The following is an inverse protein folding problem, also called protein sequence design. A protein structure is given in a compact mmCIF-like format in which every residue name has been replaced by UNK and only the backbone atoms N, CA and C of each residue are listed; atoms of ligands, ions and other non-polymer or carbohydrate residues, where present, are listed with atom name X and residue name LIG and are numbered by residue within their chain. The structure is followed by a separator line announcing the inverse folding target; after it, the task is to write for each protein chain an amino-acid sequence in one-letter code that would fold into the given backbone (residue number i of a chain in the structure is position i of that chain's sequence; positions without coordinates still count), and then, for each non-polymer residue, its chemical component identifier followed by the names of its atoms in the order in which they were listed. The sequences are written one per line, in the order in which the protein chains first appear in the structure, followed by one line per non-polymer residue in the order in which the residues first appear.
data_IF_618715587798
#
_entry.id   IF_618715587798
#
_cell.length_a   1.000
_cell.length_b   1.000
_cell.length_c   1.000
_cell.angle_alpha   90.00
_cell.angle_beta   90.00
_cell.angle_gamma   90.00
#
_symmetry.space_group_name_H-M   'P 1'
#
loop_
_entity.id
_entity.type
_entity.pdbx_description
1 polymer ?
#
# COMPACT_ATOMS: atom_id res chain seq x y z
N UNK A 1 19.82 -14.96 -2.89
CA UNK A 1 20.29 -15.31 -3.82
C UNK A 1 19.62 -14.47 -5.58
N UNK A 2 20.30 -14.15 -6.48
CA UNK A 2 19.87 -13.67 -7.40
C UNK A 2 18.92 -14.95 -8.80
N UNK A 3 17.46 -14.75 -8.71
CA UNK A 3 17.02 -15.91 -9.31
C UNK A 3 17.95 -15.73 -10.32
N UNK A 4 18.15 -17.19 -11.25
CA UNK A 4 18.44 -17.29 -11.81
C UNK A 4 18.20 -16.74 -13.77
N UNK A 5 16.37 -17.05 -13.82
CA UNK A 5 15.58 -16.63 -14.42
C UNK A 5 15.85 -14.72 -14.84
N UNK A 6 15.75 -13.82 -13.54
CA UNK A 6 16.71 -12.65 -13.66
C UNK A 6 17.65 -12.56 -14.35
N UNK A 7 18.59 -12.99 -14.38
CA UNK A 7 19.93 -12.94 -14.72
C UNK A 7 20.02 -13.32 -16.19
N UNK A 8 19.55 -14.25 -16.33
CA UNK A 8 18.98 -14.33 -18.21
C UNK A 8 18.56 -13.43 -19.03
N UNK A 9 16.99 -12.79 -18.35
CA UNK A 9 16.54 -12.24 -19.06
C UNK A 9 17.00 -10.95 -19.20
N UNK A 10 17.83 -10.25 -17.77
CA UNK A 10 18.57 -9.40 -17.75
C UNK A 10 19.77 -9.20 -18.38
N UNK A 11 20.38 -10.09 -19.09
CA UNK A 11 21.63 -10.56 -20.04
C UNK A 11 21.51 -9.05 -20.84
N UNK A 12 22.43 -8.56 -21.69
CA UNK A 12 22.05 -7.36 -22.55
C UNK A 12 21.50 -8.33 -24.32
N UNK A 13 21.90 -8.93 -24.45
CA UNK A 13 21.26 -9.78 -25.77
C UNK A 13 20.16 -10.33 -25.57
N UNK A 14 19.69 -10.68 -24.24
CA UNK A 14 18.14 -11.43 -24.03
C UNK A 14 17.62 -10.51 -23.69
N UNK A 15 17.69 -9.49 -22.76
CA UNK A 15 16.65 -8.42 -22.86
C UNK A 15 15.97 -7.61 -23.88
N UNK A 16 17.07 -7.58 -25.30
CA UNK A 16 16.18 -6.84 -26.21
C UNK A 16 15.36 -7.89 -27.20
N UNK A 17 15.44 -9.09 -27.09
CA UNK A 17 14.74 -10.31 -27.56
C UNK A 17 13.71 -10.32 -26.92
N UNK A 18 13.49 -10.42 -25.76
CA UNK A 18 12.83 -10.35 -24.51
C UNK A 18 11.48 -9.20 -24.68
N UNK A 19 12.31 -7.91 -24.65
CA UNK A 19 11.52 -6.98 -24.74
C UNK A 19 10.76 -7.00 -26.27
N UNK A 20 10.92 -7.43 -27.76
CA UNK A 20 10.56 -7.72 -28.85
C UNK A 20 9.42 -8.98 -28.84
N UNK A 21 9.30 -9.55 -28.33
CA UNK A 21 8.39 -10.61 -28.07
C UNK A 21 7.58 -10.80 -26.77
N UNK A 22 7.64 -9.38 -26.44
CA UNK A 22 6.53 -8.56 -25.01
C UNK A 22 6.47 -9.73 -23.79
N UNK A 23 8.10 -10.50 -23.76
CA UNK A 23 7.98 -11.20 -22.34
C UNK A 23 8.00 -9.76 -20.97
N UNK A 24 7.66 -10.45 -19.62
CA UNK A 24 7.91 -9.03 -18.90
C UNK A 24 9.27 -9.10 -18.37
N UNK A 25 9.86 -7.62 -18.10
CA UNK A 25 11.05 -8.02 -17.59
C UNK A 25 11.17 -8.48 -16.09
N UNK A 26 11.63 -9.16 -15.62
CA UNK A 26 11.83 -8.82 -14.29
C UNK A 26 12.47 -7.81 -13.56
N UNK A 27 11.68 -7.45 -12.26
CA UNK A 27 12.04 -6.23 -11.63
C UNK A 27 12.59 -6.43 -10.00
N UNK A 28 14.12 -5.96 -10.17
CA UNK A 28 14.54 -6.30 -9.12
C UNK A 28 13.94 -5.49 -7.72
N UNK A 29 13.28 -6.56 -7.19
CA UNK A 29 12.55 -5.98 -5.73
C UNK A 29 13.71 -6.30 -4.81
N UNK A 30 12.99 -4.69 -3.92
CA UNK A 30 14.17 -4.60 -2.51
C UNK A 30 13.84 -5.93 -1.38
N UNK A 31 14.64 -6.10 -1.26
CA UNK A 31 14.28 -6.94 -0.16
C UNK A 31 15.17 -6.76 1.42
N UNK A 32 13.95 -7.19 2.27
CA UNK A 32 14.75 -6.77 3.80
C UNK A 32 15.62 -7.20 4.11
N UNK A 33 16.46 -6.71 4.76
CA UNK A 33 18.04 -6.93 5.22
C UNK A 33 17.45 -6.69 7.16
N UNK A 34 18.11 -7.04 8.07
CA UNK A 34 17.81 -6.68 9.99
C UNK A 34 19.10 -5.08 10.03
N UNK A 35 17.95 -4.78 10.92
CA UNK A 35 18.55 -3.32 10.89
C UNK A 35 18.24 -2.01 10.28
N UNK A 36 17.50 -2.62 9.16
CA UNK A 36 16.72 -1.42 7.85
C UNK A 36 15.48 -0.94 8.56
N UNK A 37 15.18 0.47 8.45
CA UNK A 37 14.04 0.79 9.05
C UNK A 37 12.77 0.41 8.02
N UNK A 38 11.39 0.68 8.17
CA UNK A 38 10.24 -0.34 8.30
C UNK A 38 10.19 0.22 6.58
N UNK A 39 9.86 1.61 6.10
CA UNK A 39 10.21 2.34 5.42
C UNK A 39 11.35 2.66 4.78
N UNK A 40 12.20 2.54 3.64
CA UNK A 40 13.32 3.20 2.93
C UNK A 40 13.22 4.04 2.24
N UNK A 41 12.33 5.37 2.80
CA UNK A 41 12.25 6.83 2.38
C UNK A 41 11.04 7.15 2.75
N UNK A 42 10.88 8.52 2.07
CA UNK A 42 9.19 9.24 2.47
C UNK A 42 8.18 8.39 2.03
N UNK A 43 7.16 8.91 3.29
CA UNK A 43 5.82 8.58 3.12
C UNK A 43 5.17 9.82 2.87
N UNK A 44 4.11 9.38 1.51
CA UNK A 44 2.94 10.30 1.58
C UNK A 44 1.63 9.61 1.73
N UNK A 45 1.23 10.80 2.83
CA UNK A 45 0.08 10.01 3.20
C UNK A 45 -0.83 11.40 3.05
N UNK A 46 -2.72 11.01 2.43
CA UNK A 46 -3.43 11.79 2.60
C UNK A 46 -4.85 11.10 3.23
N UNK A 47 -6.23 11.51 3.46
CA UNK A 47 -7.10 10.83 3.70
C UNK A 47 -8.28 11.50 3.01
N UNK A 48 -9.17 10.91 3.05
CA UNK A 48 -10.78 11.86 2.19
C UNK A 48 -11.82 12.56 3.61
N UNK A 49 -12.60 13.31 3.38
CA UNK A 49 -13.30 14.06 4.47
C UNK A 49 -13.69 13.07 5.04
N UNK A 50 -13.78 12.92 6.34
CA UNK A 50 -14.20 12.51 7.67
C UNK A 50 -13.95 11.40 8.05
N UNK A 51 -12.12 10.86 7.12
CA UNK A 51 -11.41 9.72 7.48
C UNK A 51 -11.82 9.61 9.56
N UNK A 52 -11.52 8.19 9.67
CA UNK A 52 -10.93 7.82 10.93
C UNK A 52 -10.37 7.19 11.24
N UNK A 53 -9.63 6.94 10.68
CA UNK A 53 -7.86 6.21 11.02
C UNK A 53 -6.67 7.37 10.95
N UNK A 54 -6.57 8.25 10.69
CA UNK A 54 -5.89 9.59 10.26
C UNK A 54 -5.15 9.61 12.04
N UNK A 55 -5.46 9.66 13.13
CA UNK A 55 -4.84 9.33 14.22
C UNK A 55 -3.80 8.41 14.65
N UNK A 56 -4.67 7.10 14.19
CA UNK A 56 -3.82 5.94 14.30
C UNK A 56 -2.98 5.27 13.27
N UNK A 57 -2.68 5.89 12.13
CA UNK A 57 -2.18 5.80 10.87
C UNK A 57 -0.45 7.34 11.46
N UNK A 58 -1.52 8.30 11.59
CA UNK A 58 -0.03 9.01 12.39
C UNK A 58 1.02 8.62 13.12
N UNK A 59 -0.04 7.81 14.23
CA UNK A 59 0.77 7.37 15.51
C UNK A 59 1.46 5.88 15.04
N UNK A 60 1.05 5.17 14.23
CA UNK A 60 2.19 4.39 12.90
C UNK A 60 3.38 4.70 12.77
N UNK A 61 2.90 5.91 12.04
CA UNK A 61 4.15 6.36 10.83
C UNK A 61 5.47 6.99 11.83
N UNK A 62 4.39 7.88 12.99
CA UNK A 62 5.45 8.62 14.10
C UNK A 62 6.44 7.57 14.39
N UNK A 63 5.92 6.17 15.50
CA UNK A 63 6.38 5.24 15.83
C UNK A 63 7.19 4.17 14.98
N UNK A 64 7.06 4.24 13.79
CA UNK A 64 8.34 3.87 12.75
C UNK A 64 8.86 4.85 12.34
N UNK A 65 9.34 6.01 12.42
CA UNK A 65 10.13 6.97 12.37
C UNK A 65 10.16 7.30 10.71
N UNK A 66 8.60 7.43 10.50
CA UNK A 66 8.93 7.36 8.80
C UNK A 66 8.82 9.05 8.41
N UNK A 67 9.60 9.41 7.66
CA UNK A 67 10.53 10.43 6.86
C UNK A 67 8.81 10.79 5.98
N UNK A 68 8.35 12.01 6.20
CA UNK A 68 6.89 12.31 5.88
C UNK A 68 7.65 13.19 4.36
N UNK A 69 6.69 12.93 3.16
CA UNK A 69 7.25 13.13 1.84
C UNK A 69 6.42 14.79 1.62
N UNK A 70 7.37 15.50 1.08
CA UNK A 70 6.43 16.65 0.75
C UNK A 70 6.04 16.88 -0.30
N UNK A 71 5.01 17.95 -0.79
CA UNK A 71 3.95 17.32 -1.67
C UNK A 71 4.40 17.46 -2.93
N UNK A 72 5.68 17.82 -3.59
CA UNK A 72 6.01 17.44 -4.82
C UNK A 72 7.40 16.41 -4.54
N UNK A 73 7.45 15.70 -3.66
CA UNK A 73 8.70 14.94 -3.91
C UNK A 73 8.08 13.41 -3.83
N UNK A 74 9.47 12.51 -4.40
CA UNK A 74 9.43 11.35 -4.79
C UNK A 74 8.76 10.53 -3.02
N UNK A 75 7.96 9.61 -3.04
CA UNK A 75 7.85 8.42 -1.91
C UNK A 75 7.88 7.77 -2.33
N UNK A 76 8.47 6.87 -1.43
CA UNK A 76 8.48 5.37 -1.22
C UNK A 76 7.58 4.39 -0.71
N UNK A 77 6.42 5.09 -0.02
CA UNK A 77 5.28 4.57 0.32
C UNK A 77 3.77 5.58 0.12
N UNK A 78 2.93 5.12 -0.12
CA UNK A 78 1.71 5.79 -0.54
C UNK A 78 0.48 5.84 0.54
N UNK A 79 0.49 6.21 1.88
CA UNK A 79 -0.98 5.90 2.00
C UNK A 79 -1.98 6.73 2.40
N UNK A 80 -3.57 5.98 2.29
CA UNK A 80 -4.28 6.82 1.65
C UNK A 80 -5.47 6.24 3.01
N UNK A 81 -6.63 7.46 3.38
CA UNK A 81 -7.29 6.92 4.18
C UNK A 81 -8.48 7.25 3.86
N UNK A 82 -9.45 6.29 3.24
CA UNK A 82 -10.61 6.00 2.25
C UNK A 82 -12.02 5.94 3.57
N UNK A 83 -11.46 5.79 4.72
CA UNK A 83 -12.56 5.12 5.81
C UNK A 83 -13.77 6.37 5.90
N UNK A 84 -13.29 7.51 5.62
CA UNK A 84 -14.25 8.70 5.64
C UNK A 84 -15.09 8.88 4.38
N UNK A 85 -15.64 7.65 3.14
CA UNK A 85 -15.88 7.57 2.08
C UNK A 85 -16.92 6.70 2.64
N UNK A 86 -18.46 7.60 2.06
CA UNK A 86 -19.92 6.92 2.45
C UNK A 86 -20.68 7.16 0.89
N UNK A 87 -20.35 7.24 0.45
CA UNK A 87 -20.75 7.28 -0.85
C UNK A 87 -19.79 7.01 -2.60
N UNK A 88 -20.62 7.10 -3.37
CA UNK A 88 -19.54 6.59 -4.59
C UNK A 88 -19.10 7.92 -4.95
N UNK A 89 -20.01 9.13 -4.83
CA UNK A 89 -19.50 10.12 -5.95
C UNK A 89 -18.62 10.64 -4.78
N UNK A 90 -17.82 10.49 -3.75
CA UNK A 90 -17.09 10.66 -2.74
C UNK A 90 -15.38 9.64 -3.27
N UNK A 91 -15.85 8.81 -4.28
CA UNK A 91 -14.56 7.88 -4.45
C UNK A 91 -13.44 8.62 -5.41
N UNK A 92 -14.05 10.10 -6.19
CA UNK A 92 -13.02 11.09 -6.95
C UNK A 92 -11.90 11.40 -5.40
N UNK A 93 -12.06 11.29 -4.48
CA UNK A 93 -11.04 11.39 -3.19
C UNK A 93 -9.60 10.84 -3.79
N UNK A 94 -10.26 9.19 -4.38
CA UNK A 94 -9.11 8.53 -4.86
C UNK A 94 -8.18 9.28 -5.73
N UNK A 95 -9.10 9.48 -6.67
CA UNK A 95 -8.36 10.05 -8.41
C UNK A 95 -7.44 11.25 -7.60
N UNK A 96 -8.11 12.07 -6.88
CA UNK A 96 -7.36 13.60 -6.05
C UNK A 96 -6.14 13.28 -5.60
N UNK A 97 -5.58 12.11 -5.04
CA UNK A 97 -4.68 12.01 -3.85
C UNK A 97 -3.64 10.86 -4.70
N UNK A 98 -4.23 9.93 -5.55
CA UNK A 98 -3.39 8.96 -6.29
C UNK A 98 -2.64 9.25 -7.80
N UNK A 99 -3.82 10.23 -8.36
CA UNK A 99 -3.20 10.51 -9.48
C UNK A 99 -2.35 11.82 -9.57
N UNK A 100 -1.80 12.50 -8.84
CA UNK A 100 -0.33 13.35 -8.98
C UNK A 100 0.76 12.02 -8.13
N UNK A 101 0.00 11.42 -7.11
CA UNK A 101 1.05 10.86 -6.35
C UNK A 101 1.80 9.21 -7.50
N UNK A 102 0.93 8.76 -7.80
CA UNK A 102 1.73 7.61 -8.48
C UNK A 102 2.92 7.57 -9.48
N UNK A 103 3.33 8.80 -10.32
CA UNK A 103 3.93 9.09 -10.56
C UNK A 103 5.34 9.04 -10.59
N UNK A 104 4.66 9.85 -8.88
CA UNK A 104 6.15 10.07 -7.97
C UNK A 104 6.96 8.92 -7.24
N UNK A 105 5.85 7.44 -6.98
CA UNK A 105 6.12 6.61 -6.53
C UNK A 105 7.30 5.84 -6.83
N UNK A 106 8.37 5.30 -6.15
CA UNK A 106 9.53 4.79 -6.63
C UNK A 106 9.59 3.12 -6.61
N UNK A 107 10.39 3.18 -7.34
CA UNK A 107 10.78 1.58 -7.51
C UNK A 107 10.17 0.91 -5.97
N UNK A 108 10.26 -0.83 -5.82
CA UNK A 108 9.56 -1.71 -4.80
C UNK A 108 8.63 -0.12 -3.84
N UNK A 109 8.09 0.20 -4.20
CA UNK A 109 6.87 1.17 -3.57
C UNK A 109 6.04 0.62 -2.73
N UNK A 110 5.21 1.33 -1.95
CA UNK A 110 4.13 0.12 -1.06
C UNK A 110 3.07 1.26 -0.97
N UNK A 111 2.09 1.06 -1.17
CA UNK A 111 0.81 1.80 -1.44
C UNK A 111 -0.50 1.04 -0.70
N UNK A 112 -0.89 1.66 0.30
CA UNK A 112 -1.91 1.26 1.54
C UNK A 112 -3.20 1.87 1.30
N UNK A 113 -4.16 1.49 1.11
CA UNK A 113 -5.49 1.98 1.45
C UNK A 113 -6.59 1.89 2.20
N UNK A 114 -6.61 2.40 3.73
CA UNK A 114 -7.12 2.02 4.50
C UNK A 114 -9.05 2.78 4.40
N UNK A 115 -9.21 1.55 4.62
CA UNK A 115 -11.24 1.38 4.45
C UNK A 115 -11.97 0.82 6.08
N UNK A 116 -12.75 1.37 5.98
CA UNK A 116 -14.04 0.81 6.94
C UNK A 116 -14.34 -0.93 6.61
N UNK A 117 -14.81 -2.07 7.25
CA UNK A 117 -14.93 -2.87 6.59
C UNK A 117 -16.83 -2.77 6.24
N UNK A 118 -16.86 -3.03 4.76
CA UNK A 118 -18.33 -2.64 4.51
C UNK A 118 -19.22 -3.06 4.59
N UNK A 119 -19.44 -4.00 5.42
CA UNK A 119 -20.21 -4.72 6.20
C UNK A 119 -20.66 -4.13 7.43
N UNK A 120 -20.00 -3.05 8.14
CA UNK A 120 -19.68 -2.26 9.16
C UNK A 120 -20.16 -0.96 8.78
N UNK A 121 -20.24 -0.42 7.79
CA UNK A 121 -20.15 1.02 6.80
C UNK A 121 -21.39 1.89 7.46
N UNK A 122 -22.17 1.09 8.06
CA UNK A 122 -23.56 1.82 8.13
C UNK A 122 -25.11 2.28 8.04
N UNK A 123 -24.38 2.26 6.22
CA UNK A 123 -25.58 2.43 5.44
C UNK A 123 -25.41 1.63 3.89
N UNK A 124 -26.01 1.61 2.91
CA UNK A 124 -25.86 0.45 1.53
C UNK A 124 -25.16 1.47 0.47
N UNK A 125 -25.23 3.05 1.04
CA UNK A 125 -24.43 3.66 -0.46
C UNK A 125 -22.72 3.89 0.47
N UNK A 126 -22.54 3.85 1.88
CA UNK A 126 -21.19 3.56 2.43
C UNK A 126 -20.75 2.41 2.13
N UNK A 127 -21.53 1.15 2.09
CA UNK A 127 -21.09 -0.46 2.28
C UNK A 127 -20.66 -0.64 0.34
N UNK A 128 -21.46 -0.08 -0.37
CA UNK A 128 -20.86 0.35 -1.89
C UNK A 128 -19.62 0.87 -1.90
N UNK A 129 -19.80 1.99 -1.66
CA UNK A 129 -18.55 2.67 -2.05
C UNK A 129 -17.11 2.57 -1.16
N UNK A 130 -16.94 1.34 -0.14
CA UNK A 130 -16.20 0.81 0.55
C UNK A 130 -15.72 -0.36 -0.29
N UNK A 131 -17.00 -1.29 -1.17
CA UNK A 131 -16.57 -2.47 -1.83
C UNK A 131 -15.52 -1.96 -2.74
N UNK A 132 -16.11 -1.23 -3.51
CA UNK A 132 -15.46 -0.51 -4.75
C UNK A 132 -13.83 0.13 -4.39
N UNK A 133 -13.71 0.01 -3.28
CA UNK A 133 -12.01 0.28 -2.79
C UNK A 133 -11.33 -0.91 -3.51
N UNK A 134 -11.88 -2.14 -3.06
CA UNK A 134 -11.47 -3.69 -3.64
C UNK A 134 -10.62 -3.03 -5.27
N UNK A 135 -11.99 -2.84 -6.34
CA UNK A 135 -11.77 -2.59 -7.46
C UNK A 135 -10.29 -1.89 -7.96
N UNK A 136 -10.24 -0.74 -7.16
CA UNK A 136 -9.57 0.87 -7.13
C UNK A 136 -8.39 0.12 -7.11
N UNK A 137 -8.24 -0.51 -5.83
CA UNK A 137 -6.80 -1.26 -5.13
C UNK A 137 -6.17 -2.21 -6.02
N UNK A 138 -6.86 -2.78 -6.51
CA UNK A 138 -6.48 -3.87 -7.70
C UNK A 138 -6.01 -3.74 -9.13
N UNK A 139 -6.68 -2.96 -9.42
CA UNK A 139 -5.91 -1.78 -10.81
C UNK A 139 -4.61 -1.41 -10.69
N UNK A 140 -4.85 -0.61 -9.19
CA UNK A 140 -4.14 0.32 -9.24
C UNK A 140 -2.51 -0.98 -8.68
N UNK A 141 -2.77 -2.04 -8.43
CA UNK A 141 -1.78 -2.78 -8.69
C UNK A 141 -1.30 -3.35 -9.81
N UNK A 142 -1.74 -3.62 -10.70
CA UNK A 142 -1.55 -3.87 -11.67
C UNK A 142 -0.83 -3.11 -12.46
N UNK A 143 -1.11 -1.73 -12.31
CA UNK A 143 -0.45 -0.55 -13.36
C UNK A 143 0.95 -0.10 -12.91
N UNK A 144 1.22 -0.17 -11.19
CA UNK A 144 2.38 -0.06 -10.65
C UNK A 144 3.67 -1.46 -10.45
N UNK A 145 2.88 -2.12 -10.80
CA UNK A 145 3.81 -3.79 -10.79
C UNK A 145 4.78 -3.88 -11.73
N UNK A 146 4.61 -3.09 -12.45
CA UNK A 146 5.88 -2.87 -13.33
C UNK A 146 7.20 -2.18 -13.02
N UNK A 147 7.05 -1.26 -11.62
CA UNK A 147 8.17 -0.45 -11.05
C UNK A 147 8.29 -1.94 -9.86
N UNK A 148 7.75 -2.89 -9.89
CA UNK A 148 7.94 -3.98 -8.48
C UNK A 148 7.11 -3.21 -7.01
N UNK A 149 6.13 -2.19 -7.44
CA UNK A 149 5.38 -1.92 -6.21
C UNK A 149 4.46 -2.22 -6.07
N UNK A 150 3.92 -2.53 -4.82
CA UNK A 150 2.39 -3.53 -4.42
C UNK A 150 1.43 -2.13 -3.85
N UNK A 151 0.43 -2.44 -4.05
CA UNK A 151 -0.97 -1.91 -3.59
C UNK A 151 -2.07 -3.10 -2.72
N UNK A 152 -2.05 -2.10 -1.52
CA UNK A 152 -2.57 -3.49 -0.67
C UNK A 152 -4.44 -2.54 -0.27
N UNK A 153 -5.66 -3.32 0.29
CA UNK A 153 -6.29 -2.71 0.84
C UNK A 153 -6.68 -3.40 2.71
N UNK A 154 -6.67 -2.46 3.35
CA UNK A 154 -6.76 -2.94 4.24
C UNK A 154 -7.96 -2.23 5.13
N UNK A 155 -8.84 -3.04 5.68
CA UNK A 155 -10.13 -2.61 6.25
C UNK A 155 -10.37 -2.91 7.85
N UNK A 156 -10.58 -1.75 8.33
CA UNK A 156 -10.48 -1.69 10.00
C UNK A 156 -11.89 -1.45 10.35
N UNK A 157 -12.37 -1.97 10.97
CA UNK A 157 -13.64 -2.54 11.93
C UNK A 157 -13.95 -1.22 12.68
N UNK A 158 -14.72 -0.87 13.19
CA UNK A 158 -15.11 0.44 14.00
C UNK A 158 -14.74 -0.10 15.29
N UNK A 159 -14.34 0.74 16.34
CA UNK A 159 -13.34 0.22 17.14
C UNK A 159 -11.60 -0.69 17.24
N UNK A 160 -11.53 -0.72 16.13
CA UNK A 160 -10.15 -1.73 15.90
C UNK A 160 -8.84 -0.92 15.54
N UNK A 161 -9.14 0.40 15.45
CA UNK A 161 -8.82 1.40 14.66
C UNK A 161 -7.17 1.59 15.22
N UNK A 162 -6.52 0.92 16.78
CA UNK A 162 -5.48 1.15 17.52
C UNK A 162 -4.52 -0.31 16.81
N UNK A 163 -5.42 -1.12 16.09
CA UNK A 163 -4.41 -2.35 16.09
C UNK A 163 -4.17 -2.73 14.70
N UNK A 164 -3.81 -1.08 14.20
CA UNK A 164 -3.09 -1.14 12.65
C UNK A 164 -1.49 -1.21 12.59
N UNK A 165 -1.02 -1.04 13.75
CA UNK A 165 0.61 -1.21 14.13
C UNK A 165 1.50 -2.55 13.01
N UNK A 166 1.03 -3.33 13.45
CA UNK A 166 1.64 -4.50 13.08
C UNK A 166 1.17 -4.75 11.89
N UNK A 167 0.01 -4.75 11.18
CA UNK A 167 -0.13 -4.62 9.66
C UNK A 167 0.43 -3.76 8.94
N UNK A 168 0.57 -2.26 9.22
CA UNK A 168 1.15 -1.06 8.66
C UNK A 168 2.69 -1.74 8.70
N UNK A 169 3.32 -2.05 9.66
CA UNK A 169 4.55 -2.28 9.49
C UNK A 169 4.69 -3.26 8.77
N UNK A 170 4.57 -4.57 8.68
CA UNK A 170 4.91 -5.25 7.69
C UNK A 170 4.42 -4.71 6.10
N UNK A 171 3.08 -4.42 5.70
CA UNK A 171 2.86 -3.27 4.65
C UNK A 171 3.57 -2.57 4.01
N UNK A 172 3.80 -1.73 4.60
CA UNK A 172 5.19 -0.66 4.26
C UNK A 172 6.84 -1.22 3.88
N UNK A 173 6.98 -2.49 4.73
CA UNK A 173 8.47 -2.67 4.64
C UNK A 173 8.45 -3.78 3.58
N UNK A 174 9.89 -4.16 3.06
CA UNK A 174 10.08 -4.98 1.96
C UNK A 174 9.75 -6.55 1.91
N UNK A 175 9.78 -6.54 3.94
CA UNK A 175 8.82 -7.69 3.94
C UNK A 175 7.36 -8.84 2.97
N UNK A 176 6.99 -7.53 2.64
CA UNK A 176 5.72 -7.34 2.21
C UNK A 176 5.49 -7.57 0.50
N UNK A 177 6.99 -7.65 -0.19
CA UNK A 177 7.21 -7.65 -1.74
C UNK A 177 6.83 -8.60 -2.22
N UNK A 178 5.90 -9.73 -1.79
CA UNK A 178 5.44 -10.75 -2.77
C UNK A 178 3.64 -10.53 -2.44
N UNK A 179 3.08 -9.42 -1.75
CA UNK A 179 1.94 -9.21 -1.44
C UNK A 179 1.51 -7.96 -1.91
N UNK A 180 0.29 -8.66 -2.80
CA UNK A 180 0.10 -7.52 -4.02
C UNK A 180 -1.62 -7.81 -4.31
N UNK A 181 -1.99 -6.69 -4.44
CA UNK A 181 -4.12 -6.76 -4.57
C UNK A 181 -4.71 -7.67 -3.48
N UNK A 182 -3.86 -7.55 -2.37
CA UNK A 182 -4.86 -8.41 -1.27
C UNK A 182 -5.83 -7.44 -0.27
N UNK A 183 -6.56 -7.94 0.12
CA UNK A 183 -8.11 -7.54 1.13
C UNK A 183 -7.34 -8.12 2.05
N UNK A 184 -7.32 -7.35 3.55
CA UNK A 184 -6.47 -7.32 4.87
C UNK A 184 -7.28 -6.97 5.75
N UNK A 185 -7.93 -7.75 6.80
CA UNK A 185 -8.95 -6.99 7.91
C UNK A 185 -8.32 -6.88 9.03
N UNK A 186 -8.40 -5.79 9.57
CA UNK A 186 -7.97 -5.50 10.73
C UNK A 186 -8.87 -5.10 12.04
N UNK A 187 -9.58 -6.15 12.71
CA UNK A 187 -10.90 -6.96 13.93
C UNK A 187 -10.24 -6.36 15.12
N UNK A 188 -11.68 -6.40 15.79
CA UNK A 188 -11.49 -6.06 17.28
C UNK A 188 -11.45 -7.06 18.55
N UNK A 189 -10.70 -7.35 19.26
CA UNK A 189 -10.29 -8.55 20.22
C UNK A 189 -9.20 -9.32 19.80
N UNK A 190 -8.67 -8.64 18.62
CA UNK A 190 -7.34 -9.64 18.83
C UNK A 190 -6.49 -8.85 19.64
N UNK A 191 -5.46 -9.66 20.74
CA UNK A 191 -4.69 -9.12 21.02
C UNK A 191 -3.06 -8.79 20.35
N UNK A 192 -2.89 -7.44 20.74
CA UNK A 192 -1.73 -7.02 19.93
C UNK A 192 -0.88 -8.31 19.98
N UNK A 193 0.08 -8.44 18.96
CA UNK A 193 1.01 -9.34 18.79
C UNK A 193 2.07 -9.05 19.68
N UNK A 194 2.69 -9.83 20.51
CA UNK A 194 4.04 -9.36 21.43
C UNK A 194 4.87 -8.67 20.48
N UNK A 195 5.61 -7.73 20.77
CA UNK A 195 6.59 -7.18 19.88
C UNK A 195 7.63 -8.49 19.19
N UNK A 196 7.55 -8.66 18.33
CA UNK A 196 8.47 -9.40 17.60
C UNK A 196 9.73 -8.73 16.66
N UNK A 197 11.17 -8.91 17.11
CA UNK A 197 11.53 -8.29 16.65
C UNK A 197 12.05 -8.60 15.14
N UNK A 198 11.47 -7.57 14.69
CA UNK A 198 11.74 -8.07 13.40
C UNK A 198 12.98 -7.81 12.50
#
# INVERSE_FOLDING_TARGET
MPDRYSQIVNAPLVSTVAKQVGLPQPVDLDRWQPGQPVVAGPVLSGAAPGAKLERSLKKVLDGIGAERAGAEGKAKALVFDASGIADSTELVELQRFFYPAVPRLRRSGRVVVLGTTPALAGSARAHTAQRALEGFVRSLAKEIGGKGATAQLVYVEPGAEDQLDSTLRFLLSPKSAYVDGQVIRVAKGVAPTPEIDW
#
